data_IF_778569716964
#
_entry.id   IF_778569716964
#
_cell.length_a   1.000
_cell.length_b   1.000
_cell.length_c   1.000
_cell.angle_alpha   90.00
_cell.angle_beta   90.00
_cell.angle_gamma   90.00
#
_symmetry.space_group_name_H-M   'P 1'
#
loop_
_entity.id
_entity.type
_entity.pdbx_description
1 polymer ?
#
# COMPACT_ATOMS: atom_id res chain seq x y z
N UNK A 1 -26.38 21.71 -19.24
CA UNK A 1 -26.46 22.14 -17.67
C UNK A 1 -25.07 20.57 -17.69
N UNK A 2 -25.59 19.71 -17.54
CA UNK A 2 -25.19 18.28 -16.85
C UNK A 2 -23.92 18.55 -17.74
N UNK A 3 -23.11 18.79 -19.29
CA UNK A 3 -22.15 19.05 -19.77
C UNK A 3 -21.08 19.98 -19.16
N UNK A 4 -21.67 21.04 -18.65
CA UNK A 4 -20.79 21.90 -17.96
C UNK A 4 -20.32 21.37 -16.79
N UNK A 5 -20.65 20.59 -15.86
CA UNK A 5 -19.98 20.11 -14.86
C UNK A 5 -19.13 19.00 -15.10
N UNK A 6 -19.29 18.11 -16.37
CA UNK A 6 -18.56 17.16 -16.83
C UNK A 6 -17.01 17.88 -17.45
N UNK A 7 -17.23 19.15 -17.56
CA UNK A 7 -16.30 20.16 -18.30
C UNK A 7 -15.61 20.66 -17.33
N UNK A 8 -16.41 20.51 -16.07
CA UNK A 8 -15.54 21.58 -14.73
C UNK A 8 -13.94 20.88 -14.65
N UNK A 9 -12.84 21.82 -13.81
CA UNK A 9 -12.02 21.26 -13.86
C UNK A 9 -11.58 20.19 -12.37
N UNK A 10 -12.60 20.39 -11.58
CA UNK A 10 -12.69 19.62 -10.33
C UNK A 10 -13.38 18.27 -11.10
N UNK A 11 -13.97 17.85 -12.06
CA UNK A 11 -14.65 16.69 -12.36
C UNK A 11 -13.36 15.65 -13.49
N UNK A 12 -12.94 16.85 -14.32
CA UNK A 12 -11.58 16.55 -14.54
C UNK A 12 -10.12 16.00 -14.13
N UNK A 13 -9.62 16.59 -12.84
CA UNK A 13 -9.00 15.98 -11.99
C UNK A 13 -8.90 14.94 -12.13
N UNK A 14 -10.12 14.39 -11.41
CA UNK A 14 -10.56 12.94 -10.43
C UNK A 14 -11.22 11.81 -11.58
N UNK A 15 -12.00 12.44 -13.19
CA UNK A 15 -11.89 11.62 -13.80
C UNK A 15 -11.72 11.88 -15.21
N UNK A 16 -10.79 12.51 -15.23
CA UNK A 16 -10.73 13.08 -17.10
C UNK A 16 -9.26 13.33 -16.95
N UNK A 17 -8.38 12.68 -15.88
CA UNK A 17 -6.70 12.84 -16.04
C UNK A 17 -6.33 11.79 -16.37
N UNK A 18 -6.71 10.45 -16.78
CA UNK A 18 -6.30 9.74 -17.17
C UNK A 18 -5.91 9.04 -18.41
N UNK A 19 -5.53 10.24 -19.21
CA UNK A 19 -5.09 10.09 -20.29
C UNK A 19 -3.94 10.34 -20.58
N UNK A 20 -3.15 10.76 -20.27
CA UNK A 20 -1.51 10.35 -19.69
C UNK A 20 -0.68 11.15 -18.69
N UNK A 21 -1.31 10.22 -17.48
CA UNK A 21 -0.51 10.52 -16.24
C UNK A 21 -0.42 9.49 -15.18
N UNK A 22 -0.91 8.55 -15.92
CA UNK A 22 -0.78 7.32 -15.49
C UNK A 22 0.70 6.75 -15.74
N UNK A 23 1.50 7.22 -14.77
CA UNK A 23 2.89 7.00 -15.27
C UNK A 23 2.67 5.77 -14.39
N UNK A 24 2.89 4.76 -15.67
CA UNK A 24 3.13 3.11 -15.20
C UNK A 24 3.38 2.75 -14.20
N UNK A 25 2.42 2.23 -13.34
CA UNK A 25 2.25 2.01 -11.88
C UNK A 25 2.66 0.69 -12.41
N UNK A 26 4.38 0.20 -12.57
CA UNK A 26 5.36 -1.07 -12.24
C UNK A 26 4.66 -1.78 -11.16
N UNK A 27 3.73 -2.46 -11.21
CA UNK A 27 3.34 -2.95 -10.18
C UNK A 27 4.55 -4.53 -10.63
N UNK A 28 5.59 -4.53 -11.33
CA UNK A 28 6.60 -4.98 -11.17
C UNK A 28 6.95 -4.80 -10.04
N UNK A 29 7.24 -6.26 -8.84
CA UNK A 29 7.86 -5.63 -7.59
C UNK A 29 9.41 -5.22 -7.93
N UNK A 30 9.63 -4.49 -7.54
CA UNK A 30 11.19 -4.56 -7.30
C UNK A 30 12.04 -6.27 -7.55
N UNK A 31 12.66 -6.54 -8.85
CA UNK A 31 13.67 -7.69 -8.75
C UNK A 31 14.81 -7.57 -7.79
N UNK A 32 14.78 -7.08 -6.93
CA UNK A 32 15.42 -6.73 -5.94
C UNK A 32 15.15 -7.15 -4.57
N UNK A 33 15.15 -8.23 -4.30
CA UNK A 33 15.75 -8.89 -3.49
C UNK A 33 17.53 -8.58 -3.49
N UNK A 34 17.49 -6.68 -3.40
CA UNK A 34 19.19 -7.17 -2.62
C UNK A 34 19.14 -7.62 -1.47
N UNK A 35 19.54 -9.00 -1.52
CA UNK A 35 20.01 -9.10 -0.65
C UNK A 35 20.79 -8.50 -0.08
N UNK A 36 20.69 -7.36 1.02
CA UNK A 36 21.65 -6.51 1.00
C UNK A 36 22.85 -7.43 1.70
N UNK A 37 23.85 -7.30 1.00
CA UNK A 37 25.40 -8.09 1.31
C UNK A 37 26.18 -7.87 2.85
N UNK A 38 25.28 -6.43 3.82
CA UNK A 38 25.37 -5.98 4.86
C UNK A 38 24.34 -6.90 6.02
N UNK A 39 22.96 -7.41 5.19
CA UNK A 39 22.76 -8.42 6.26
C UNK A 39 22.97 -9.71 5.90
N UNK A 40 24.23 -10.13 6.05
CA UNK A 40 24.72 -11.03 5.76
C UNK A 40 26.20 -10.35 7.25
N UNK A 41 25.93 -10.24 7.75
CA UNK A 41 26.46 -10.07 9.22
C UNK A 41 26.26 -11.27 10.11
N UNK A 42 26.81 -12.48 9.49
CA UNK A 42 26.69 -13.69 10.30
C UNK A 42 27.58 -13.33 11.54
N UNK A 43 27.01 -13.03 12.86
CA UNK A 43 27.22 -13.13 13.90
C UNK A 43 28.16 -14.08 13.62
N UNK A 44 29.73 -13.84 13.77
CA UNK A 44 30.70 -14.66 13.28
C UNK A 44 31.04 -15.64 15.26
N UNK A 45 29.90 -15.58 16.22
CA UNK A 45 29.70 -16.60 16.90
C UNK A 45 28.60 -17.04 17.01
N UNK A 46 28.03 -18.17 17.80
CA UNK A 46 26.76 -18.29 17.58
C UNK A 46 25.79 -17.26 18.44
N UNK A 47 24.37 -17.35 18.34
CA UNK A 47 23.22 -16.49 19.14
C UNK A 47 23.50 -16.34 20.41
N UNK A 48 23.93 -18.05 21.12
CA UNK A 48 23.84 -18.21 22.50
C UNK A 48 26.10 -18.18 22.85
N UNK A 49 25.95 -17.48 23.94
CA UNK A 49 27.39 -18.45 24.86
C UNK A 49 26.85 -20.03 25.45
N UNK A 50 27.62 -20.72 24.98
CA UNK A 50 27.55 -21.91 25.63
C UNK A 50 28.68 -22.27 26.78
N UNK A 51 27.71 -23.08 27.31
CA UNK A 51 28.56 -23.19 29.09
C UNK A 51 28.83 -24.26 29.16
N UNK A 52 27.62 -25.49 28.85
CA UNK A 52 27.85 -26.72 29.36
C UNK A 52 28.08 -27.64 27.84
N UNK A 53 27.80 -27.21 26.53
CA UNK A 53 27.87 -27.88 25.47
C UNK A 53 26.87 -28.83 25.01
N UNK A 54 25.49 -28.61 25.62
CA UNK A 54 24.74 -29.97 26.11
C UNK A 54 24.12 -29.89 24.02
N UNK A 55 23.38 -31.28 24.23
CA UNK A 55 22.27 -30.86 23.15
C UNK A 55 21.36 -29.84 23.40
N UNK A 56 20.49 -29.35 24.56
CA UNK A 56 20.10 -28.26 24.77
C UNK A 56 20.13 -27.03 24.44
N UNK A 57 21.82 -26.59 24.57
CA UNK A 57 21.96 -25.21 23.85
C UNK A 57 22.19 -25.12 22.24
N UNK A 58 22.43 -26.94 22.06
CA UNK A 58 22.44 -26.69 20.11
C UNK A 58 20.90 -26.35 19.75
N UNK A 59 20.05 -27.06 20.78
CA UNK A 59 18.45 -26.43 19.77
C UNK A 59 18.09 -25.26 19.89
N UNK A 60 18.64 -24.75 21.41
CA UNK A 60 18.65 -23.45 21.19
C UNK A 60 19.10 -22.57 20.24
N UNK A 61 20.60 -22.72 19.80
CA UNK A 61 21.47 -22.24 18.84
C UNK A 61 20.73 -22.24 17.63
N UNK A 62 19.89 -23.43 17.23
CA UNK A 62 18.75 -23.57 16.28
C UNK A 62 17.97 -23.06 15.84
N UNK A 63 16.89 -22.86 16.80
CA UNK A 63 15.68 -22.12 17.08
C UNK A 63 16.13 -20.65 16.76
N UNK A 64 17.15 -20.14 17.59
CA UNK A 64 17.41 -18.59 17.47
C UNK A 64 17.89 -18.35 16.04
N UNK A 65 18.51 -19.50 15.11
CA UNK A 65 18.87 -19.02 14.61
C UNK A 65 17.37 -19.09 13.14
N UNK A 66 16.43 -19.59 13.40
CA UNK A 66 15.51 -19.70 12.62
C UNK A 66 14.46 -18.70 13.25
N UNK A 67 14.90 -18.04 14.68
CA UNK A 67 13.77 -16.83 14.98
C UNK A 67 14.32 -16.19 14.01
N UNK A 68 15.97 -15.66 13.54
CA UNK A 68 16.71 -14.44 12.90
C UNK A 68 15.74 -14.30 11.89
N UNK A 69 15.89 -15.69 11.09
CA UNK A 69 14.97 -15.77 9.49
C UNK A 69 13.21 -15.51 9.67
N UNK A 70 12.95 -15.55 10.83
CA UNK A 70 11.56 -15.43 10.62
C UNK A 70 11.10 -13.61 10.96
N UNK A 71 12.40 -13.31 11.70
CA UNK A 71 12.11 -12.00 12.07
C UNK A 71 12.78 -10.98 11.14
N UNK A 72 13.53 -11.36 9.92
CA UNK A 72 13.59 -10.77 8.55
C UNK A 72 12.63 -11.01 7.64
N UNK A 73 12.09 -12.45 7.50
CA UNK A 73 10.58 -12.40 7.00
C UNK A 73 9.67 -11.03 7.23
N UNK A 74 9.36 -10.85 8.81
CA UNK A 74 8.57 -9.67 9.29
C UNK A 74 9.07 -8.37 9.25
N UNK A 75 10.33 -8.32 8.96
CA UNK A 75 11.20 -6.96 8.48
C UNK A 75 10.58 -6.73 6.98
N UNK A 76 10.62 -7.71 6.32
CA UNK A 76 10.05 -7.63 4.63
C UNK A 76 8.60 -7.24 4.50
N UNK A 77 8.06 -8.34 5.41
CA UNK A 77 6.41 -8.05 5.51
C UNK A 77 5.82 -6.48 5.59
N UNK A 78 6.71 -5.93 7.07
CA UNK A 78 6.56 -4.82 7.52
C UNK A 78 6.43 -3.63 6.73
N UNK A 79 7.92 -3.69 5.53
CA UNK A 79 8.30 -2.70 4.96
C UNK A 79 7.11 -2.72 3.92
N UNK A 80 6.74 -4.18 3.01
CA UNK A 80 5.80 -4.21 2.45
C UNK A 80 4.44 -3.75 2.70
N UNK A 81 3.58 -3.95 4.04
CA UNK A 81 2.60 -4.02 4.39
C UNK A 81 2.60 -2.46 4.47
N UNK A 82 3.68 -1.43 4.93
CA UNK A 82 3.96 -0.12 5.03
C UNK A 82 3.61 0.45 3.67
N UNK A 83 4.18 -0.17 2.67
CA UNK A 83 4.20 0.36 1.32
C UNK A 83 2.74 0.55 0.51
N UNK A 84 2.42 -0.72 1.18
CA UNK A 84 1.01 -1.09 0.51
C UNK A 84 -0.48 -0.34 1.24
N UNK A 85 -0.14 0.20 2.58
CA UNK A 85 -0.66 1.35 3.43
C UNK A 85 -0.85 2.33 3.00
N UNK A 86 0.19 3.03 2.56
CA UNK A 86 0.42 4.03 1.75
C UNK A 86 0.07 4.39 0.12
N UNK A 87 0.01 3.41 -0.60
CA UNK A 87 -0.75 3.36 -1.68
C UNK A 87 -2.15 3.34 -1.92
N UNK A 88 -2.91 2.23 -0.63
CA UNK A 88 -4.19 2.29 -0.02
C UNK A 88 -4.82 3.63 0.07
N UNK A 89 -4.02 4.85 1.12
CA UNK A 89 -4.15 5.86 1.79
C UNK A 89 -4.38 6.47 0.15
N UNK A 90 -3.63 6.82 -0.65
CA UNK A 90 -3.82 7.77 -1.61
C UNK A 90 -4.79 7.27 -2.59
N UNK A 91 -5.11 6.15 -2.97
CA UNK A 91 -6.63 5.32 -3.46
C UNK A 91 -7.56 5.36 -2.49
N UNK A 92 -8.13 5.84 -1.32
CA UNK A 92 -8.82 6.13 -0.54
C UNK A 92 -9.13 7.79 -0.75
N UNK A 93 -7.87 8.28 -1.05
CA UNK A 93 -8.40 9.98 -1.16
C UNK A 93 -8.77 10.33 -2.54
N UNK A 94 -8.42 9.59 -3.36
CA UNK A 94 -9.48 9.46 -4.86
C UNK A 94 -10.85 9.06 -4.53
N UNK A 95 -10.74 7.61 -3.70
CA UNK A 95 -12.25 7.14 -4.11
C UNK A 95 -13.10 8.40 -2.79
N UNK A 96 -12.33 9.16 -1.67
CA UNK A 96 -13.22 10.26 -1.11
C UNK A 96 -13.69 11.40 -2.13
N UNK A 97 -12.93 12.10 -2.86
CA UNK A 97 -13.05 12.53 -3.91
C UNK A 97 -14.37 12.39 -5.17
N UNK A 98 -13.74 11.70 -5.59
CA UNK A 98 -15.06 10.65 -6.40
C UNK A 98 -16.15 10.38 -5.87
N UNK A 99 -16.26 10.11 -4.59
CA UNK A 99 -17.76 9.93 -4.03
C UNK A 99 -18.46 11.56 -3.75
N UNK A 100 -17.55 12.63 -2.75
CA UNK A 100 -18.15 13.71 -3.07
C UNK A 100 -18.13 14.64 -4.22
N UNK A 101 -18.13 13.93 -5.71
CA UNK A 101 -18.40 14.89 -6.66
C UNK A 101 -19.50 13.90 -7.16
N UNK A 102 -19.99 12.65 -6.68
CA UNK A 102 -20.91 11.72 -7.44
C UNK A 102 -22.66 12.46 -6.53
N UNK A 103 -22.26 12.50 -4.97
CA UNK A 103 -22.93 13.56 -4.15
C UNK A 103 -23.57 14.84 -4.58
N UNK A 104 -22.87 15.42 -5.07
CA UNK A 104 -23.02 16.99 -5.70
C UNK A 104 -23.85 16.56 -7.00
N UNK A 105 -23.65 15.45 -7.98
CA UNK A 105 -24.48 14.95 -9.34
C UNK A 105 -25.60 14.36 -9.33
N UNK A 106 -25.61 14.06 -7.71
CA UNK A 106 -27.01 13.03 -7.47
C UNK A 106 -27.76 14.44 -6.78
N UNK A 107 -27.71 15.51 -6.34
CA UNK A 107 -27.65 16.42 -5.50
C UNK A 107 -28.88 17.62 -6.42
N UNK A 108 -27.62 17.20 -7.83
CA UNK A 108 -28.36 18.56 -8.53
C UNK A 108 -28.82 18.04 -9.71
N UNK A 109 -28.96 16.76 -9.84
CA UNK A 109 -30.07 15.60 -10.87
C UNK A 109 -31.67 15.60 -9.98
N UNK A 110 -31.31 14.91 -8.56
CA UNK A 110 -32.39 15.47 -7.92
C UNK A 110 -33.62 16.86 -7.43
N UNK A 111 -32.85 17.82 -7.52
CA UNK A 111 -33.14 19.06 -7.51
C UNK A 111 -33.84 19.43 -8.88
N UNK A 112 -32.95 18.60 -10.27
CA UNK A 112 -33.44 19.46 -11.54
C UNK A 112 -35.02 18.20 -11.24
N UNK A 113 -34.97 16.97 -11.25
CA UNK A 113 -36.24 15.81 -11.29
C UNK A 113 -37.20 16.88 -10.69
N UNK A 114 -37.26 17.28 -9.47
CA UNK A 114 -38.07 17.86 -8.50
C UNK A 114 -39.07 19.31 -9.30
N UNK A 115 -37.83 19.51 -9.93
CA UNK A 115 -38.04 21.24 -10.32
C UNK A 115 -39.03 20.83 -11.71
N UNK A 116 -38.94 19.54 -12.23
CA UNK A 116 -39.58 18.66 -13.76
C UNK A 116 -40.73 18.02 -13.04
N UNK A 117 -41.04 17.45 -11.76
CA UNK A 117 -42.31 17.02 -11.23
C UNK A 117 -43.56 18.01 -10.69
N UNK A 118 -42.93 19.21 -10.35
CA UNK A 118 -43.91 20.82 -10.05
C UNK A 118 -44.12 21.30 -11.05
N UNK A 119 -43.64 21.06 -12.27
CA UNK A 119 -44.68 21.54 -13.31
C UNK A 119 -45.15 20.49 -14.36
#
# INVERSE_FOLDING_TARGET
KLKAFEESGAYKAVWGGASNQDGVVSNQPPSSRVVDEREQMIMSGGHIRRVTNDAREDEMEENLTHVGSIVGNLKSMALDIGNELESQKDQIDRIREKANLNVSRIEAANQKATNLMKR
#
